data_IF_714460091313
#
_entry.id   IF_714460091313
#
_cell.length_a   1.000
_cell.length_b   1.000
_cell.length_c   1.000
_cell.angle_alpha   90.00
_cell.angle_beta   90.00
_cell.angle_gamma   90.00
#
_symmetry.space_group_name_H-M   'P 1'
#
loop_
_entity.id
_entity.type
_entity.pdbx_description
1 polymer ?
#
# COMPACT_ATOMS: atom_id res chain seq x y z
N UNK A 1 3.61 -0.06 -15.87
CA UNK A 1 2.70 -0.74 -14.50
C UNK A 1 2.75 -1.30 -13.48
N UNK A 2 3.26 -2.60 -13.70
CA UNK A 2 3.37 -4.10 -13.50
C UNK A 2 4.93 -3.84 -12.42
N UNK A 3 5.84 -3.13 -12.51
CA UNK A 3 6.92 -2.62 -11.99
C UNK A 3 6.85 -1.72 -10.71
N UNK A 4 5.82 -0.68 -11.14
CA UNK A 4 5.31 0.31 -9.99
C UNK A 4 4.59 -0.55 -8.94
N UNK A 5 3.62 -1.06 -9.41
CA UNK A 5 2.86 -2.12 -8.25
C UNK A 5 4.15 -3.30 -7.75
N UNK A 6 4.75 -3.46 -8.02
CA UNK A 6 5.89 -4.59 -7.01
C UNK A 6 6.67 -3.56 -6.37
N UNK A 7 6.94 -2.73 -6.59
CA UNK A 7 7.44 -1.41 -5.57
C UNK A 7 6.72 -0.78 -4.70
N UNK A 8 5.63 -0.70 -4.41
CA UNK A 8 4.25 -0.24 -3.91
C UNK A 8 3.73 -1.69 -3.11
N UNK A 9 3.18 -1.36 -1.82
CA UNK A 9 2.07 -2.22 -1.48
C UNK A 9 0.96 -2.19 -1.50
N UNK A 10 0.73 -0.67 -2.39
CA UNK A 10 -0.42 -0.85 -3.07
C UNK A 10 -0.04 0.87 -3.66
N UNK A 11 -0.80 0.85 -4.63
CA UNK A 11 -1.20 1.72 -6.12
C UNK A 11 -2.84 2.07 -5.88
N UNK A 12 -2.93 3.23 -5.93
CA UNK A 12 -4.74 3.73 -6.61
C UNK A 12 -3.98 3.91 -7.93
N UNK A 13 -5.76 3.93 -8.18
CA UNK A 13 -5.84 3.95 -9.90
C UNK A 13 -5.35 5.12 -10.41
N UNK A 14 -6.04 6.29 -9.96
CA UNK A 14 -6.11 7.49 -9.88
C UNK A 14 -4.49 8.08 -9.86
N UNK A 15 -3.24 7.42 -9.12
CA UNK A 15 -2.00 7.54 -9.34
C UNK A 15 -1.58 7.44 -10.83
N UNK A 16 -2.80 5.95 -10.89
CA UNK A 16 -1.69 5.35 -12.44
C UNK A 16 -2.13 5.88 -13.59
N UNK A 17 -3.33 6.19 -13.31
CA UNK A 17 -3.84 7.21 -14.20
C UNK A 17 -3.41 8.78 -15.17
N UNK A 18 -2.91 9.40 -13.54
CA UNK A 18 -1.57 10.47 -13.65
C UNK A 18 -0.78 10.27 -14.06
N UNK A 19 0.01 9.36 -13.83
CA UNK A 19 1.86 8.81 -13.84
C UNK A 19 1.63 8.29 -15.09
N UNK A 20 0.85 7.43 -16.10
CA UNK A 20 1.01 6.98 -17.53
C UNK A 20 0.38 8.01 -18.37
N UNK A 21 0.12 8.77 -17.68
CA UNK A 21 -1.21 9.66 -18.35
C UNK A 21 -2.67 9.42 -19.72
N UNK A 22 -2.85 8.55 -19.03
CA UNK A 22 -4.00 7.57 -19.30
C UNK A 22 -5.59 7.52 -18.56
N UNK A 23 -6.47 7.43 -19.27
CA UNK A 23 -7.62 7.46 -18.49
C UNK A 23 -7.60 6.08 -17.95
N UNK A 24 -8.50 6.92 -15.96
CA UNK A 24 -9.24 5.46 -15.11
C UNK A 24 -9.22 4.23 -15.80
N UNK A 25 -10.24 4.18 -16.43
CA UNK A 25 -11.27 3.16 -17.36
C UNK A 25 -10.18 2.35 -18.23
N UNK A 26 -8.65 2.75 -18.80
CA UNK A 26 -7.91 2.19 -18.94
C UNK A 26 -6.82 1.43 -18.31
N UNK A 27 -6.76 1.68 -17.12
CA UNK A 27 -6.24 1.42 -15.86
C UNK A 27 -6.78 0.60 -15.14
N UNK A 28 -8.13 0.53 -14.92
CA UNK A 28 -8.73 -0.67 -14.40
C UNK A 28 -9.08 -1.70 -15.51
N UNK A 29 -9.12 -1.59 -16.93
CA UNK A 29 -8.90 -2.68 -18.07
C UNK A 29 -7.55 -3.13 -17.52
N UNK A 30 -6.20 -2.72 -17.84
CA UNK A 30 -4.70 -2.95 -17.66
C UNK A 30 -5.25 -3.53 -16.48
N UNK A 31 -5.26 -2.96 -15.18
CA UNK A 31 -5.39 -3.83 -14.02
C UNK A 31 -5.81 -5.41 -14.12
N UNK A 32 -7.03 -5.59 -14.17
CA UNK A 32 -7.59 -6.60 -14.56
C UNK A 32 -6.80 -7.57 -15.63
N UNK A 33 -6.62 -6.62 -16.54
CA UNK A 33 -5.85 -8.16 -17.26
C UNK A 33 -4.08 -8.40 -16.73
N UNK A 34 -3.69 -7.66 -15.79
CA UNK A 34 -2.59 -7.96 -14.80
C UNK A 34 -2.72 -8.74 -13.68
N UNK A 35 -4.16 -9.03 -13.34
CA UNK A 35 -5.09 -9.51 -12.36
C UNK A 35 -4.91 -10.73 -12.99
N UNK A 36 -5.59 -11.11 -14.04
CA UNK A 36 -6.12 -12.28 -14.41
C UNK A 36 -4.84 -13.08 -15.01
N UNK A 37 -3.74 -12.37 -14.95
CA UNK A 37 -2.64 -13.08 -15.42
C UNK A 37 -1.66 -13.31 -14.01
N UNK A 38 -2.04 -12.91 -13.26
CA UNK A 38 -1.65 -13.13 -11.68
C UNK A 38 -0.66 -12.28 -11.04
N UNK A 39 -0.17 -11.07 -11.60
CA UNK A 39 1.06 -10.70 -11.71
C UNK A 39 0.33 -9.26 -10.34
N UNK A 40 -1.06 -8.81 -10.30
CA UNK A 40 -1.44 -8.27 -9.05
C UNK A 40 -2.44 -8.58 -8.48
N UNK A 41 -3.02 -8.25 -7.49
CA UNK A 41 -4.04 -8.43 -7.04
C UNK A 41 -5.14 -7.23 -6.55
N UNK A 42 -6.61 -7.76 -7.45
CA UNK A 42 -7.24 -6.13 -7.43
C UNK A 42 -7.67 -5.83 -5.85
N UNK A 43 -7.79 -4.63 -5.56
CA UNK A 43 -8.48 -3.96 -4.17
C UNK A 43 -9.59 -2.50 -4.44
N UNK A 44 -10.46 -2.62 -3.62
CA UNK A 44 -11.13 -1.32 -3.73
C UNK A 44 -10.00 0.15 -4.28
N UNK A 45 -10.59 0.31 -5.36
CA UNK A 45 -10.01 1.62 -5.66
C UNK A 45 -8.46 1.87 -6.34
N UNK A 46 -7.75 0.31 -6.64
CA UNK A 46 -6.54 0.11 -6.81
C UNK A 46 -5.84 -1.15 -7.26
N UNK A 47 -4.98 -1.54 -6.66
CA UNK A 47 -4.00 -2.83 -7.22
C UNK A 47 -2.96 -2.95 -6.13
N UNK A 48 -2.46 -4.35 -5.49
CA UNK A 48 -1.22 -4.54 -4.66
C UNK A 48 -0.56 -5.70 -4.98
N UNK A 49 0.45 -5.90 -4.88
CA UNK A 49 1.30 -7.06 -5.74
C UNK A 49 0.74 -8.30 -5.63
N UNK A 50 0.99 -9.49 -6.04
CA UNK A 50 0.71 -10.37 -5.83
C UNK A 50 1.62 -11.84 -4.79
N UNK A 51 2.94 -11.18 -5.17
CA UNK A 51 4.08 -11.28 -4.54
C UNK A 51 4.49 -9.94 -4.02
N UNK A 52 4.54 -9.92 -3.03
CA UNK A 52 4.72 -8.65 -2.01
C UNK A 52 6.72 -8.66 -2.55
N UNK A 53 7.16 -8.00 -2.72
CA UNK A 53 9.10 -7.87 -2.86
C UNK A 53 9.03 -8.39 -1.40
N UNK A 54 10.50 -8.73 -1.34
CA UNK A 54 11.39 -9.15 -0.35
C UNK A 54 10.74 -8.04 0.78
N UNK A 55 10.44 -8.09 2.03
CA UNK A 55 10.35 -7.26 2.87
C UNK A 55 11.24 -6.23 3.29
N UNK A 56 10.54 -4.75 3.47
CA UNK A 56 12.02 -4.14 3.07
C UNK A 56 12.31 -4.11 4.21
N UNK A 57 14.12 -3.93 4.63
CA UNK A 57 15.06 -3.76 5.58
C UNK A 57 14.00 -2.71 6.32
N UNK A 58 13.93 -3.23 7.79
CA UNK A 58 13.72 -2.65 8.99
C UNK A 58 13.72 -1.07 8.93
N UNK A 59 15.26 -0.52 8.99
CA UNK A 59 15.52 0.61 8.48
C UNK A 59 15.05 1.30 7.70
N UNK A 60 14.77 1.08 6.22
CA UNK A 60 13.54 1.68 5.44
C UNK A 60 12.27 1.65 5.54
N UNK A 61 11.83 0.46 6.52
CA UNK A 61 10.79 0.68 6.27
C UNK A 61 10.17 1.77 7.81
N UNK A 62 11.20 1.82 9.12
CA UNK A 62 11.03 2.65 10.03
C UNK A 62 11.20 4.28 9.37
N UNK A 63 12.37 4.61 8.64
CA UNK A 63 12.04 5.99 7.83
C UNK A 63 11.00 6.43 7.01
N UNK A 64 10.44 5.64 6.65
CA UNK A 64 9.49 6.02 5.89
C UNK A 64 7.64 6.24 6.61
N UNK A 65 7.43 7.50 6.05
CA UNK A 65 6.07 7.94 6.96
C UNK A 65 6.62 7.98 7.91
N UNK A 66 7.55 8.39 8.44
CA UNK A 66 7.78 8.13 10.16
C UNK A 66 7.10 9.51 10.77
N UNK A 67 6.91 10.57 10.20
CA UNK A 67 5.86 11.21 10.64
C UNK A 67 4.38 11.29 11.35
N UNK A 68 3.94 10.60 10.04
CA UNK A 68 2.73 10.05 10.42
C UNK A 68 2.64 9.02 11.17
N UNK A 69 3.38 7.63 11.07
CA UNK A 69 3.49 7.16 12.22
C UNK A 69 3.45 7.31 13.56
N UNK A 70 4.82 8.11 13.74
CA UNK A 70 4.76 8.72 15.19
C UNK A 70 3.33 10.20 15.75
N UNK A 71 2.69 10.22 14.26
CA UNK A 71 0.91 10.87 15.45
C UNK A 71 0.52 9.79 15.09
N UNK A 72 -0.02 8.54 14.29
CA UNK A 72 -0.73 7.61 14.70
C UNK A 72 -0.47 7.22 16.34
N UNK A 73 0.67 6.69 16.39
CA UNK A 73 1.30 6.20 17.71
C UNK A 73 1.25 6.73 19.06
N UNK A 74 0.85 8.40 18.61
CA UNK A 74 0.03 9.60 19.91
C UNK A 74 -1.21 9.11 19.63
N UNK A 75 -1.84 9.39 18.82
CA UNK A 75 -3.11 8.93 19.30
C UNK A 75 -3.68 7.79 20.16
N UNK A 76 -2.96 6.25 19.57
CA UNK A 76 -3.16 5.48 19.94
C UNK A 76 -2.68 5.48 21.12
N UNK A 77 -1.38 5.31 21.77
CA UNK A 77 -1.20 5.59 22.56
C UNK A 77 -2.24 6.61 24.06
N UNK A 78 -2.61 7.91 23.39
CA UNK A 78 -3.71 7.92 23.92
C UNK A 78 -5.32 7.61 24.29
N UNK A 79 -4.74 6.80 23.97
CA UNK A 79 -6.31 5.37 23.77
C UNK A 79 -6.53 4.63 24.84
N UNK A 80 -5.03 4.29 25.21
CA UNK A 80 -4.66 3.24 26.25
C UNK A 80 -4.83 3.60 27.94
N UNK A 81 -5.83 2.91 28.82
CA UNK A 81 -6.13 2.86 30.34
C UNK A 81 -5.42 1.65 31.09
N UNK A 82 -4.90 2.21 31.92
CA UNK A 82 -4.29 1.70 33.23
C UNK A 82 -5.54 0.47 33.14
N UNK A 83 -4.73 -0.74 33.22
CA UNK A 83 -5.26 -2.26 33.25
C UNK A 83 -5.24 -2.71 32.07
N UNK A 84 -5.35 -2.13 30.60
CA UNK A 84 -5.46 -2.42 29.46
C UNK A 84 -4.52 -3.56 29.33
N UNK A 85 -4.52 -4.68 28.07
CA UNK A 85 -3.88 -5.32 27.95
C UNK A 85 -3.71 -5.18 26.37
N UNK A 86 -2.25 -5.29 25.72
CA UNK A 86 -2.16 -4.18 24.46
C UNK A 86 -1.14 -5.58 23.52
N UNK A 87 -1.78 -5.83 22.13
CA UNK A 87 -1.08 -7.17 21.70
C UNK A 87 -0.38 -5.61 20.68
N UNK A 88 1.09 -6.25 20.75
CA UNK A 88 1.71 -5.68 19.52
C UNK A 88 2.29 -6.74 18.63
N UNK A 89 2.38 -6.14 17.21
CA UNK A 89 3.00 -6.97 16.38
C UNK A 89 4.39 -6.63 15.58
#
# INVERSE_FOLDING_TARGET
MRAVIAERDFTRVVDLSEMFGISEVTVRSDLDTLATRGHVRRVRGGAVSRSPGPERPFEEAETSHAAEKAAIGRAAAAMVDNGDTVILD
#
